data_IF_605188735344
#
_entry.id   IF_605188735344
#
_cell.length_a   1.000
_cell.length_b   1.000
_cell.length_c   1.000
_cell.angle_alpha   90.00
_cell.angle_beta   90.00
_cell.angle_gamma   90.00
#
_symmetry.space_group_name_H-M   'P 1'
#
loop_
_entity.id
_entity.type
_entity.pdbx_description
1 polymer ?
#
# COMPACT_ATOMS: atom_id res chain seq x y z
N UNK A 1 -13.98 -10.87 -0.16
CA UNK A 1 -13.03 -9.51 0.21
C UNK A 1 -12.42 -9.00 -0.70
N UNK A 2 -12.50 -7.88 -1.69
CA UNK A 2 -11.06 -7.84 -2.48
C UNK A 2 -10.62 -6.55 -1.50
N UNK A 3 -8.89 -6.36 -1.29
CA UNK A 3 -8.36 -5.46 -0.56
C UNK A 3 -7.04 -4.56 -1.90
N UNK A 4 -7.35 -3.95 -1.79
CA UNK A 4 -6.51 -3.00 -2.66
C UNK A 4 -5.22 -2.54 -1.78
N UNK A 5 -4.17 -2.79 -2.19
CA UNK A 5 -2.82 -2.51 -1.67
C UNK A 5 -2.07 -1.75 -2.42
N UNK A 6 -1.49 -0.23 -1.50
CA UNK A 6 -1.03 0.70 -2.18
C UNK A 6 0.08 1.01 -1.10
N UNK A 7 1.13 1.80 -2.19
CA UNK A 7 2.23 2.38 -1.02
C UNK A 7 3.09 3.20 -1.95
N UNK A 8 3.57 4.65 -1.59
CA UNK A 8 4.86 4.95 -2.32
C UNK A 8 4.61 5.86 -3.45
N UNK A 9 3.11 6.52 -3.03
CA UNK A 9 2.14 7.56 -3.96
C UNK A 9 3.34 8.93 -4.07
N UNK A 10 4.08 9.15 -3.39
CA UNK A 10 5.23 10.43 -3.79
C UNK A 10 4.37 11.53 -4.14
N UNK A 11 3.11 12.21 -3.79
CA UNK A 11 2.40 12.90 -4.12
C UNK A 11 2.23 13.05 -6.26
N UNK A 12 2.51 12.01 -6.71
CA UNK A 12 1.95 11.67 -7.92
C UNK A 12 0.10 11.39 -8.27
N UNK A 13 -0.38 12.38 -8.40
CA UNK A 13 -1.86 12.84 -8.72
C UNK A 13 -1.99 11.73 -9.94
N UNK A 14 -1.37 11.38 -10.76
CA UNK A 14 -1.77 11.09 -12.36
C UNK A 14 -1.85 9.35 -11.88
N UNK A 15 -0.48 8.89 -10.82
CA UNK A 15 -0.71 7.41 -10.86
C UNK A 15 -1.30 7.18 -9.67
N UNK A 16 -1.77 8.12 -8.44
CA UNK A 16 -2.95 7.81 -7.59
C UNK A 16 -4.04 7.65 -8.32
N UNK A 17 -4.79 8.67 -9.25
CA UNK A 17 -6.18 8.41 -9.62
C UNK A 17 -6.38 7.23 -10.51
N UNK A 18 -5.31 6.63 -11.05
CA UNK A 18 -4.92 5.59 -11.88
C UNK A 18 -5.16 3.85 -11.35
N UNK A 19 -4.68 4.44 -9.81
CA UNK A 19 -5.00 3.40 -8.97
C UNK A 19 -5.94 3.82 -8.52
N UNK A 20 -6.77 4.44 -7.94
CA UNK A 20 -8.25 4.70 -7.70
C UNK A 20 -8.84 4.28 -8.48
N UNK A 21 -9.15 4.46 -9.91
CA UNK A 21 -9.72 3.67 -11.34
C UNK A 21 -9.83 1.97 -11.16
N UNK A 22 -8.20 1.49 -10.62
CA UNK A 22 -8.20 -0.13 -11.02
C UNK A 22 -8.85 -0.32 -9.53
N UNK A 23 -9.15 -0.04 -8.25
CA UNK A 23 -9.51 -0.12 -7.68
C UNK A 23 -11.30 -0.30 -7.25
N UNK A 24 -11.94 1.13 -8.36
CA UNK A 24 -13.32 1.02 -8.07
C UNK A 24 -13.86 0.12 -9.47
N UNK A 25 -13.12 -0.10 -10.61
CA UNK A 25 -13.08 -1.00 -11.72
C UNK A 25 -13.23 -2.86 -11.06
N UNK A 26 -12.18 -3.01 -9.92
CA UNK A 26 -11.91 -4.47 -9.57
C UNK A 26 -13.28 -4.35 -8.30
N UNK A 27 -13.93 -3.45 -8.16
CA UNK A 27 -15.07 -3.56 -6.86
C UNK A 27 -14.40 -4.02 -5.05
N UNK A 28 -13.07 -3.29 -5.20
CA UNK A 28 -12.46 -3.51 -3.84
C UNK A 28 -13.23 -2.40 -2.72
N UNK A 29 -13.43 -3.42 -1.83
CA UNK A 29 -13.88 -2.86 -0.43
C UNK A 29 -13.22 -2.42 0.51
N UNK A 30 -12.32 -2.50 0.80
CA UNK A 30 -10.65 -2.13 1.50
C UNK A 30 -9.95 -1.64 0.66
N UNK A 31 -8.89 -0.34 1.36
CA UNK A 31 -7.85 0.07 0.64
C UNK A 31 -6.43 0.16 1.73
N UNK A 32 -5.52 -0.30 1.65
CA UNK A 32 -4.62 -0.26 2.29
C UNK A 32 -3.13 0.68 2.32
N UNK A 33 -2.86 1.82 2.36
CA UNK A 33 -1.92 2.56 1.83
C UNK A 33 -0.58 2.47 2.90
N UNK A 34 0.71 1.57 2.61
CA UNK A 34 1.09 1.56 3.06
C UNK A 34 2.62 2.34 3.57
N UNK A 35 1.96 4.21 3.17
CA UNK A 35 3.29 4.91 3.28
C UNK A 35 3.54 5.65 2.27
N UNK A 36 4.21 6.33 2.99
CA UNK A 36 5.08 7.57 1.67
C UNK A 36 3.89 8.19 0.53
N UNK A 37 3.05 8.95 1.13
CA UNK A 37 1.78 9.66 1.15
C UNK A 37 3.16 11.13 0.15
N UNK A 38 3.56 11.67 1.14
CA UNK A 38 4.36 12.95 1.01
C UNK A 38 3.09 14.24 2.22
N UNK A 39 2.32 14.71 1.17
CA UNK A 39 1.75 15.88 1.34
C UNK A 39 0.28 15.25 1.64
N UNK A 40 -0.73 16.14 2.15
CA UNK A 40 -2.07 16.15 2.78
C UNK A 40 -2.93 15.92 1.48
N UNK A 41 -2.68 16.52 0.28
CA UNK A 41 -3.73 17.22 -0.46
C UNK A 41 -3.79 15.39 -1.61
N UNK A 42 -2.91 14.29 -1.29
CA UNK A 42 -2.83 13.41 -2.45
C UNK A 42 -3.58 12.52 -1.13
N UNK A 43 -4.49 12.84 -0.19
CA UNK A 43 -5.34 11.48 0.22
C UNK A 43 -6.57 12.26 0.22
N UNK A 44 -6.85 13.65 -0.08
CA UNK A 44 -7.94 13.56 -1.07
C UNK A 44 -8.50 12.63 -1.83
N UNK A 45 -7.67 12.69 -2.80
CA UNK A 45 -8.37 11.95 -4.09
C UNK A 45 -8.88 10.81 -3.91
N UNK A 46 -8.62 9.98 -2.77
CA UNK A 46 -9.00 8.67 -1.98
C UNK A 46 -10.51 8.93 -1.70
N UNK A 47 -10.99 10.31 -1.90
CA UNK A 47 -12.50 10.31 -1.37
C UNK A 47 -13.35 9.79 -2.28
N UNK A 48 -12.93 9.69 -3.29
CA UNK A 48 -13.83 9.17 -4.42
C UNK A 48 -14.01 7.67 -3.79
N UNK A 49 -13.31 6.92 -3.30
CA UNK A 49 -13.49 5.27 -2.65
C UNK A 49 -14.32 5.63 -1.39
N UNK A 50 -13.88 6.22 -0.96
CA UNK A 50 -14.81 6.74 0.73
C UNK A 50 -16.08 6.87 0.48
N UNK A 51 -16.39 7.51 -0.50
CA UNK A 51 -18.05 8.44 -0.55
C UNK A 51 -18.31 7.34 -0.97
N UNK A 52 -18.03 5.66 -1.71
CA UNK A 52 -18.24 4.68 -2.03
C UNK A 52 -18.30 3.36 -1.29
N UNK A 53 -18.33 4.33 0.28
CA UNK A 53 -18.31 3.13 1.49
C UNK A 53 -16.81 2.50 1.10
N UNK A 54 -15.75 2.54 1.07
CA UNK A 54 -14.68 1.68 0.83
C UNK A 54 -13.91 1.96 1.85
N UNK A 55 -13.65 1.01 3.13
CA UNK A 55 -12.97 1.69 3.68
C UNK A 55 -10.96 1.58 3.46
N UNK A 56 -10.34 2.68 4.25
CA UNK A 56 -9.24 3.58 3.70
C UNK A 56 -8.90 3.40 4.66
N UNK A 57 -7.02 2.49 5.20
CA UNK A 57 -6.76 2.64 5.99
C UNK A 57 -4.96 2.88 5.48
N UNK A 58 -4.54 3.69 6.22
CA UNK A 58 -2.88 4.38 5.74
C UNK A 58 -2.09 4.33 6.99
N UNK A 59 -0.78 4.13 6.60
CA UNK A 59 0.35 3.95 7.72
C UNK A 59 1.44 4.94 7.25
N UNK A 60 1.88 5.74 8.15
CA UNK A 60 2.88 7.01 7.56
C UNK A 60 4.26 6.13 7.55
N UNK A 61 5.07 6.61 5.97
CA UNK A 61 6.23 6.31 5.80
C UNK A 61 7.37 7.09 6.07
N UNK A 62 8.69 7.11 5.51
CA UNK A 62 9.82 8.13 6.56
C UNK A 62 9.64 9.31 5.34
N UNK A 63 9.26 9.14 4.10
CA UNK A 63 8.99 10.94 3.66
C UNK A 63 7.82 11.50 3.94
N UNK A 64 6.73 10.98 5.09
CA UNK A 64 5.18 11.63 5.61
C UNK A 64 6.03 12.76 6.36
N UNK A 65 6.42 13.77 6.17
CA UNK A 65 6.90 14.48 7.32
C UNK A 65 5.61 15.72 7.87
N UNK A 66 4.53 16.03 7.16
CA UNK A 66 3.20 16.88 7.62
C UNK A 66 2.40 15.79 8.29
N UNK A 67 2.74 15.05 9.12
CA UNK A 67 1.69 13.95 10.03
C UNK A 67 0.48 14.54 10.76
N UNK A 68 0.61 16.04 11.25
CA UNK A 68 -1.01 16.70 11.51
C UNK A 68 -1.95 16.72 10.51
N UNK A 69 -1.22 17.17 9.08
CA UNK A 69 -2.24 17.47 7.72
C UNK A 69 -2.37 16.27 7.30
N UNK A 70 -1.50 14.87 7.56
CA UNK A 70 -1.92 14.05 7.03
C UNK A 70 -3.01 13.37 7.85
N UNK A 71 -3.48 13.38 9.36
CA UNK A 71 -4.28 12.83 9.89
C UNK A 71 -5.74 13.58 9.78
N UNK A 72 -5.66 14.88 9.67
CA UNK A 72 -6.62 15.39 9.12
C UNK A 72 -7.49 15.38 7.82
N UNK A 73 -6.25 15.44 6.78
CA UNK A 73 -7.06 14.71 5.47
C UNK A 73 -7.68 13.34 5.69
N UNK A 74 -6.93 12.03 6.52
CA UNK A 74 -7.80 11.41 6.29
C UNK A 74 -9.03 11.14 6.84
N UNK A 75 -9.33 11.92 8.55
CA UNK A 75 -10.38 12.13 9.18
C UNK A 75 -11.24 12.74 8.04
N UNK A 76 -10.89 13.79 7.39
CA UNK A 76 -11.93 14.09 6.56
C UNK A 76 -12.13 13.60 5.59
N UNK A 77 -11.63 12.70 4.84
CA UNK A 77 -12.12 11.43 3.73
C UNK A 77 -13.11 10.27 4.60
N UNK A 78 -12.99 10.61 5.83
CA UNK A 78 -13.12 9.10 6.73
C UNK A 78 -12.54 7.98 6.58
N UNK A 79 -11.10 8.40 6.55
CA UNK A 79 -10.49 7.17 6.23
C UNK A 79 -9.94 7.24 7.58
N UNK A 80 -8.71 5.91 8.14
CA UNK A 80 -8.13 6.27 9.18
C UNK A 80 -6.53 5.91 8.91
N UNK A 81 -5.83 6.59 9.80
CA UNK A 81 -4.44 6.77 9.20
C UNK A 81 -3.93 6.36 11.17
N UNK A 82 -3.33 5.36 10.91
CA UNK A 82 -2.91 4.26 12.15
C UNK A 82 -1.25 4.26 12.36
N UNK A 83 -0.81 5.12 12.43
CA UNK A 83 0.65 5.76 12.53
C UNK A 83 1.74 5.02 12.02
N UNK A 84 2.57 4.94 12.49
CA UNK A 84 3.89 4.23 11.78
C UNK A 84 4.02 2.85 11.89
N UNK A 85 2.75 2.04 12.52
CA UNK A 85 2.68 0.60 12.14
C UNK A 85 0.82 0.08 12.40
N UNK A 86 0.24 -0.06 11.58
CA UNK A 86 -0.81 -0.51 11.52
C UNK A 86 -1.18 -1.82 12.35
N UNK A 87 -2.23 -2.32 12.68
CA UNK A 87 -2.68 -3.30 13.09
C UNK A 87 -4.49 -3.46 13.30
N UNK A 88 -4.54 -4.00 12.35
CA UNK A 88 -6.28 -4.16 12.03
C UNK A 88 -6.16 -5.66 11.22
N UNK A 89 -8.07 -5.95 11.88
CA UNK A 89 -8.42 -7.32 10.97
C UNK A 89 -10.03 -6.75 9.76
N UNK A 90 -9.36 -7.50 8.98
CA UNK A 90 -10.32 -7.71 7.43
C UNK A 90 -10.37 -9.03 7.48
N UNK A 91 -11.58 -9.61 7.58
CA UNK A 91 -12.30 -10.77 6.49
C UNK A 91 -11.87 -11.92 8.26
N UNK A 92 -11.28 -11.52 9.26
CA UNK A 92 -10.58 -12.24 9.98
C UNK A 92 -9.50 -12.82 9.65
N UNK A 93 -8.65 -11.61 9.11
CA UNK A 93 -7.09 -12.27 9.29
C UNK A 93 -6.95 -10.82 9.59
N UNK A 94 -5.62 -11.66 10.60
CA UNK A 94 -4.65 -10.19 10.88
C UNK A 94 -3.57 -9.78 10.15
N UNK A 95 -4.00 -7.98 9.63
CA UNK A 95 -2.67 -7.29 8.96
C UNK A 95 -1.88 -6.45 9.88
N UNK A 96 -0.84 -6.51 9.69
CA UNK A 96 0.27 -5.70 9.91
C UNK A 96 1.07 -4.90 8.89
N UNK A 97 0.89 -3.58 9.03
CA UNK A 97 0.91 -2.63 8.08
C UNK A 97 2.41 -2.06 8.52
N UNK A 98 3.59 -1.86 7.70
CA UNK A 98 4.72 -1.21 8.44
C UNK A 98 5.18 -0.96 6.97
N UNK A 99 5.66 0.23 7.01
CA UNK A 99 6.65 0.79 5.75
C UNK A 99 7.57 0.18 5.01
N UNK A 100 8.22 -0.55 5.81
CA UNK A 100 9.32 -1.26 5.40
C UNK A 100 11.07 -0.59 5.58
N UNK A 101 11.09 0.71 6.29
CA UNK A 101 12.54 1.20 6.29
C UNK A 101 13.42 0.23 6.89
N UNK A 102 13.17 -0.06 8.50
CA UNK A 102 13.71 -1.19 9.12
C UNK A 102 13.80 -2.94 8.43
N UNK A 103 14.41 -3.78 8.08
CA UNK A 103 14.26 -5.05 7.56
C UNK A 103 14.02 -6.02 9.01
N UNK A 104 15.21 -5.29 9.80
CA UNK A 104 15.28 -6.74 11.23
C UNK A 104 13.79 -6.49 11.50
N UNK A 105 12.87 -5.31 11.58
CA UNK A 105 11.29 -5.23 12.28
C UNK A 105 10.74 -5.87 11.68
N UNK A 106 10.83 -5.42 9.80
CA UNK A 106 10.05 -6.50 9.33
C UNK A 106 10.26 -7.61 9.16
N UNK A 107 10.88 -8.45 9.04
CA UNK A 107 11.35 -10.18 9.59
C UNK A 107 10.54 -10.28 10.72
N UNK A 108 11.18 -9.57 11.88
CA UNK A 108 10.36 -9.94 13.16
C UNK A 108 9.10 -9.92 13.05
N UNK A 109 8.46 -8.59 12.19
CA UNK A 109 6.83 -9.09 12.01
C UNK A 109 6.15 -10.16 11.41
N UNK A 110 6.78 -10.80 10.36
CA UNK A 110 6.76 -11.90 9.58
C UNK A 110 6.92 -13.36 10.49
N UNK A 111 7.71 -13.39 11.47
CA UNK A 111 8.07 -14.34 11.79
C UNK A 111 7.16 -14.34 13.42
N UNK A 112 6.34 -13.31 14.18
CA UNK A 112 5.89 -13.26 15.15
C UNK A 112 4.60 -13.91 15.66
N UNK A 113 4.26 -14.70 14.50
CA UNK A 113 3.09 -15.08 14.71
C UNK A 113 1.51 -14.48 15.07
N UNK A 114 1.73 -13.04 14.88
CA UNK A 114 1.09 -11.67 15.41
C UNK A 114 -0.16 -11.64 13.78
N UNK A 115 0.56 -12.15 13.10
CA UNK A 115 -0.22 -11.84 11.73
C UNK A 115 -0.15 -12.66 10.60
N UNK A 116 -1.24 -12.70 10.33
CA UNK A 116 -1.77 -13.85 8.52
C UNK A 116 -0.96 -12.85 7.38
N UNK A 117 -1.09 -11.59 7.43
CA UNK A 117 -0.48 -10.42 6.37
C UNK A 117 0.32 -9.90 6.95
N UNK A 118 1.57 -9.95 6.42
CA UNK A 118 2.25 -8.09 6.40
C UNK A 118 2.58 -7.77 4.99
N UNK A 119 1.98 -6.45 5.41
CA UNK A 119 2.13 -5.64 4.25
C UNK A 119 2.97 -4.39 4.47
N UNK A 120 4.01 -4.10 3.30
CA UNK A 120 5.37 -3.00 3.45
C UNK A 120 5.00 -2.42 1.88
N UNK A 121 5.82 -1.20 1.83
CA UNK A 121 6.21 -0.27 0.97
C UNK A 121 7.73 0.02 0.85
N UNK A 122 8.20 0.52 0.70
CA UNK A 122 9.66 1.52 0.87
C UNK A 122 10.45 1.04 -0.34
N UNK A 123 10.78 -0.24 -0.43
CA UNK A 123 12.09 -0.78 -1.55
C UNK A 123 11.19 -0.75 -3.24
N UNK A 124 10.21 -0.36 -2.91
CA UNK A 124 9.33 0.12 -4.56
C UNK A 124 9.72 -1.15 -5.50
N UNK A 125 9.53 -2.03 -4.63
CA UNK A 125 9.55 -3.70 -5.44
C UNK A 125 8.51 -4.44 -5.22
N UNK A 126 7.79 -5.38 -6.27
CA UNK A 126 6.80 -5.87 -5.54
C UNK A 126 7.49 -6.92 -5.09
N UNK A 127 6.22 -7.59 -4.10
CA UNK A 127 6.33 -9.04 -3.18
C UNK A 127 5.04 -9.35 -3.51
N UNK A 128 5.05 -10.47 -3.49
CA UNK A 128 6.20 -11.37 -4.40
C UNK A 128 6.10 -10.45 -5.90
N UNK A 129 7.24 -11.08 -6.83
CA UNK A 129 8.16 -10.32 -8.22
C UNK A 129 6.68 -11.07 -8.63
N UNK A 130 5.89 -11.87 -8.77
CA UNK A 130 4.83 -12.77 -9.67
C UNK A 130 3.30 -12.45 -8.74
N UNK A 131 2.32 -13.20 -9.11
CA UNK A 131 1.20 -14.12 -8.45
C UNK A 131 0.86 -14.88 -7.82
N UNK A 132 1.95 -15.41 -7.63
CA UNK A 132 2.59 -16.63 -6.46
C UNK A 132 2.54 -15.82 -5.22
N UNK A 133 1.82 -16.50 -3.93
CA UNK A 133 1.95 -15.66 -2.84
C UNK A 133 3.27 -15.99 -1.95
N UNK A 134 3.87 -14.74 -1.45
CA UNK A 134 5.17 -14.92 -0.90
C UNK A 134 4.82 -15.32 0.51
N UNK A 135 5.26 -16.30 1.49
CA UNK A 135 4.55 -16.69 2.47
C UNK A 135 6.38 -16.76 3.51
N UNK A 136 6.25 -16.09 4.23
CA UNK A 136 7.16 -16.17 5.18
C UNK A 136 7.24 -16.99 7.03
N UNK A 137 7.51 -17.80 7.27
CA UNK A 137 6.51 -18.43 8.13
C UNK A 137 5.46 -19.19 7.90
N UNK A 138 4.54 -18.40 8.34
CA UNK A 138 2.97 -18.65 8.52
C UNK A 138 2.20 -17.49 7.91
N UNK A 139 2.82 -16.11 7.60
CA UNK A 139 2.60 -14.84 7.10
C UNK A 139 2.66 -15.00 5.85
N UNK A 140 1.65 -14.09 5.00
CA UNK A 140 1.36 -13.38 3.86
C UNK A 140 1.89 -12.36 4.07
N UNK A 141 3.37 -12.41 2.89
CA UNK A 141 3.85 -10.64 2.62
C UNK A 141 3.49 -10.29 1.21
N UNK A 142 3.16 -8.92 1.37
CA UNK A 142 2.73 -7.99 0.60
C UNK A 142 3.53 -6.79 0.35
N UNK A 143 4.25 -6.83 -1.24
CA UNK A 143 4.63 -5.28 -1.13
C UNK A 143 4.17 -5.03 -2.70
N UNK A 144 3.19 -3.86 -3.04
CA UNK A 144 2.27 -3.33 -4.30
C UNK A 144 3.62 -2.91 -5.42
N UNK A 145 4.67 -2.55 -4.18
CA UNK A 145 5.83 -1.89 -5.83
C UNK A 145 5.05 -0.07 -4.56
N UNK A 146 5.48 0.43 -6.00
CA UNK A 146 5.74 1.74 -5.56
C UNK A 146 4.12 2.85 -6.45
N UNK A 147 3.22 3.68 -6.30
CA UNK A 147 2.53 4.21 -7.14
C UNK A 147 3.13 5.57 -7.48
N UNK A 148 4.18 6.13 -8.08
CA UNK A 148 4.60 7.23 -8.83
C UNK A 148 5.02 6.41 -9.48
N UNK A 149 5.75 7.41 -11.36
CA UNK A 149 6.40 7.58 -11.96
C UNK A 149 8.13 7.73 -11.13
N UNK A 150 8.78 6.82 -11.17
CA UNK A 150 10.05 6.61 -10.76
C UNK A 150 11.47 6.43 -11.64
N UNK A 151 12.00 7.08 -11.79
CA UNK A 151 13.60 7.18 -12.92
C UNK A 151 14.88 6.66 -11.83
N UNK A 152 14.92 5.64 -12.19
CA UNK A 152 16.07 5.18 -11.04
C UNK A 152 17.41 5.25 -12.28
N UNK A 153 18.72 6.25 -11.88
CA UNK A 153 19.58 6.20 -12.73
C UNK A 153 20.90 4.90 -11.84
N UNK A 154 21.04 3.88 -13.24
CA UNK A 154 22.12 3.10 -12.51
C UNK A 154 23.11 3.90 -13.36
N UNK A 155 24.41 3.15 -12.10
CA UNK A 155 25.87 3.86 -12.74
C UNK A 155 26.05 3.76 -14.66
N UNK A 156 25.68 3.26 -15.34
CA UNK A 156 25.28 3.11 -16.54
C UNK A 156 25.20 4.45 -17.61
N UNK A 157 24.37 5.11 -17.06
CA UNK A 157 23.64 6.53 -17.31
C UNK A 157 22.58 6.16 -18.21
N UNK A 158 21.81 4.73 -17.88
CA UNK A 158 20.30 5.06 -18.83
C UNK A 158 19.79 4.82 -17.56
N UNK A 159 18.48 5.91 -18.05
CA UNK A 159 17.24 5.72 -17.14
C UNK A 159 16.33 5.00 -17.16
N UNK A 160 16.23 3.85 -16.25
CA UNK A 160 15.28 2.57 -16.39
C UNK A 160 14.01 3.35 -15.42
N UNK A 161 12.81 3.12 -16.18
CA UNK A 161 11.21 3.13 -15.81
C UNK A 161 11.24 2.49 -14.46
N UNK A 162 10.98 2.12 -13.51
CA UNK A 162 9.91 1.51 -12.80
C UNK A 162 8.63 1.46 -12.93
N UNK A 163 7.85 0.18 -13.19
CA UNK A 163 6.50 0.47 -13.52
C UNK A 163 5.75 0.19 -12.00
N UNK A 164 5.10 1.81 -12.16
CA UNK A 164 4.19 1.78 -11.06
C UNK A 164 3.14 0.72 -11.26
N UNK A 165 2.33 0.38 -9.61
CA UNK A 165 1.67 -0.96 -9.49
C UNK A 165 0.80 -0.80 -8.19
N UNK A 166 -0.12 -1.23 -8.22
CA UNK A 166 -0.73 -1.61 -7.42
C UNK A 166 -1.01 -3.28 -7.09
N UNK A 167 -1.71 -4.01 -6.02
CA UNK A 167 -2.02 -4.93 -5.66
C UNK A 167 -3.63 -5.19 -5.52
N UNK A 168 -4.18 -6.09 -6.11
CA UNK A 168 -5.58 -6.72 -4.91
C UNK A 168 -5.39 -7.99 -4.51
N UNK A 169 -5.91 -7.87 -3.33
CA UNK A 169 -5.89 -9.20 -2.99
C UNK A 169 -7.24 -9.89 -2.26
N UNK A 170 -7.71 -11.05 -2.96
CA UNK A 170 -8.51 -11.80 -2.38
C UNK A 170 -8.79 -12.58 -1.28
N UNK A 171 -9.61 -12.31 -0.07
CA UNK A 171 -9.10 -12.71 1.04
C UNK A 171 -9.70 -14.50 1.01
N UNK A 172 -10.93 -15.01 -0.27
CA UNK A 172 -11.15 -15.95 0.20
C UNK A 172 -10.61 -17.20 -0.50
N UNK A 173 -10.17 -16.46 -2.35
CA UNK A 173 -9.73 -17.30 -2.51
C UNK A 173 -8.06 -16.77 -2.36
N UNK A 174 -7.73 -16.62 -1.80
CA UNK A 174 -5.83 -16.07 -1.44
C UNK A 174 -5.80 -15.51 -2.79
N UNK A 175 -6.18 -15.23 -3.78
CA UNK A 175 -5.66 -14.49 -4.78
C UNK A 175 -5.31 -13.12 -5.04
N UNK A 176 -4.18 -13.10 -5.57
CA UNK A 176 -3.05 -12.12 -5.92
C UNK A 176 -3.30 -11.69 -7.43
N UNK A 177 -3.46 -10.18 -7.88
CA UNK A 177 -3.63 -9.71 -8.74
C UNK A 177 -2.59 -8.15 -8.84
N UNK A 178 -1.41 -8.23 -9.75
CA UNK A 178 -0.64 -6.58 -9.74
C UNK A 178 -1.55 -6.10 -10.79
N UNK A 179 -1.80 -4.72 -10.75
CA UNK A 179 -1.91 -4.04 -11.66
C UNK A 179 -0.89 -3.25 -12.28
N UNK A 180 -0.72 -2.55 -13.77
CA UNK A 180 0.20 -1.45 -13.90
C UNK A 180 -0.04 0.12 -13.79
N UNK A 181 0.02 1.12 -13.12
CA UNK A 181 -0.08 2.01 -13.58
C UNK A 181 0.35 3.25 -14.34
N UNK A 182 -0.29 2.88 -15.52
CA UNK A 182 0.62 3.37 -16.57
C UNK A 182 -0.64 4.48 -17.93
#
# INVERSE_FOLDING_TARGET
>A
MKIGIISDTHDDFVATNHAIDVFEDNSVEVVIHAGDFISPPIITEFKRLTDKNVKFYGILGNNDGEKNGLRDAFEYIGGKLLGDLGKIEIDGLRFGIYHGVDLKKREKMCNSGKFDVCVFGHSHKREPEDENLKIVGNTIVFNPGNAHKSYELKYSQKMYFRKSSVLIFETKSKKIKFFNLE
#
